data_IF_992267122922
#
_entry.id   IF_992267122922
#
_cell.length_a   1.000
_cell.length_b   1.000
_cell.length_c   1.000
_cell.angle_alpha   90.00
_cell.angle_beta   90.00
_cell.angle_gamma   90.00
#
_symmetry.space_group_name_H-M   'P 1'
#
loop_
_entity.id
_entity.type
_entity.pdbx_description
1 polymer ?
#
# COMPACT_ATOMS: atom_id res chain seq x y z
N UNK A 1 -13.63 20.68 -10.73
CA UNK A 1 -13.53 20.79 -9.77
C UNK A 1 -12.39 20.20 -9.15
N UNK A 2 -12.61 18.95 -9.25
CA UNK A 2 -11.89 18.37 -8.82
C UNK A 2 -10.68 18.54 -9.05
N UNK A 3 -10.21 19.11 -9.08
CA UNK A 3 -9.20 18.71 -9.55
C UNK A 3 -7.74 18.49 -8.70
N UNK A 4 -7.97 18.47 -7.81
CA UNK A 4 -7.11 17.92 -6.87
C UNK A 4 -6.55 17.01 -7.34
N UNK A 5 -7.30 15.94 -8.18
CA UNK A 5 -6.63 14.76 -8.34
C UNK A 5 -5.50 15.23 -9.65
N UNK A 6 -5.75 16.14 -10.37
CA UNK A 6 -5.43 16.69 -11.46
C UNK A 6 -3.81 17.36 -10.67
N UNK A 7 -4.13 17.89 -10.08
CA UNK A 7 -2.97 18.73 -9.10
C UNK A 7 -1.70 17.84 -8.43
N UNK A 8 -2.16 16.64 -8.34
CA UNK A 8 -1.01 16.48 -7.49
C UNK A 8 -1.45 14.64 -7.53
N UNK A 9 -0.54 14.30 -8.68
CA UNK A 9 -1.01 12.92 -8.75
C UNK A 9 -0.06 12.17 -7.92
N UNK A 10 1.72 12.81 -7.85
CA UNK A 10 2.27 12.13 -7.38
C UNK A 10 2.14 12.22 -6.04
N UNK A 11 1.65 13.39 -5.41
CA UNK A 11 1.24 12.92 -4.12
C UNK A 11 0.03 12.23 -3.42
N UNK A 12 -0.51 12.18 -4.51
CA UNK A 12 -1.60 11.31 -4.19
C UNK A 12 -1.28 10.13 -3.78
N UNK A 13 -0.43 9.87 -4.50
CA UNK A 13 0.25 8.12 -5.05
C UNK A 13 1.23 8.02 -3.72
N UNK A 14 1.65 8.99 -3.31
CA UNK A 14 3.21 8.65 -2.04
C UNK A 14 2.21 8.71 -1.09
N UNK A 15 1.34 9.19 -0.77
CA UNK A 15 0.11 9.05 0.14
C UNK A 15 -0.65 7.65 0.64
N UNK A 16 -1.11 7.37 -0.77
CA UNK A 16 -1.50 5.98 -0.82
C UNK A 16 -0.56 5.04 -0.14
N UNK A 17 0.64 5.23 -0.54
CA UNK A 17 1.92 4.22 -0.51
C UNK A 17 2.03 4.03 0.88
N UNK A 18 2.09 5.26 1.18
CA UNK A 18 2.39 5.01 2.83
C UNK A 18 1.42 4.49 3.43
N UNK A 19 0.00 5.26 3.47
CA UNK A 19 -1.07 4.26 4.16
C UNK A 19 -1.14 2.59 4.05
N UNK A 20 -0.98 2.26 2.47
CA UNK A 20 -0.76 1.15 2.52
C UNK A 20 0.14 0.15 3.18
N UNK A 21 1.44 0.66 2.96
CA UNK A 21 2.69 0.39 4.03
C UNK A 21 2.29 0.34 5.30
N UNK A 22 1.63 1.73 5.88
CA UNK A 22 1.31 1.32 7.17
C UNK A 22 0.39 -0.01 7.69
N UNK A 23 -1.11 -0.10 6.83
CA UNK A 23 -2.09 -1.48 7.04
C UNK A 23 -0.92 -2.64 7.17
N UNK A 24 0.06 -2.48 5.93
CA UNK A 24 0.71 -3.82 5.94
C UNK A 24 1.40 -4.04 7.27
N UNK A 25 2.05 -3.30 7.84
CA UNK A 25 2.58 -3.51 8.88
C UNK A 25 1.73 -3.71 10.04
N UNK A 26 0.34 -3.12 10.04
CA UNK A 26 -0.32 -3.26 11.08
C UNK A 26 -0.69 -4.20 11.02
N UNK A 27 -0.46 -5.25 9.95
CA UNK A 27 -1.46 -6.81 9.87
C UNK A 27 -0.32 -7.73 9.76
N UNK A 28 0.86 -7.57 9.75
CA UNK A 28 1.90 -8.06 10.12
C UNK A 28 1.59 -8.12 11.34
N UNK A 29 2.10 -7.51 12.16
CA UNK A 29 1.79 -7.50 13.56
C UNK A 29 0.76 -8.05 14.21
N UNK A 30 -0.49 -8.30 13.64
CA UNK A 30 -1.32 -8.76 14.25
C UNK A 30 -1.50 -9.96 13.64
N UNK A 31 -0.81 -10.88 12.77
CA UNK A 31 -0.47 -11.65 12.26
C UNK A 31 0.18 -12.49 13.35
N UNK A 32 1.55 -11.73 14.02
CA UNK A 32 2.40 -12.30 14.92
C UNK A 32 1.61 -12.79 16.39
N UNK A 33 0.73 -11.63 16.56
CA UNK A 33 -0.07 -12.21 17.44
C UNK A 33 -0.93 -12.99 17.64
N UNK A 34 -2.07 -13.52 16.92
CA UNK A 34 -2.81 -14.20 16.92
C UNK A 34 -2.24 -15.69 15.66
N UNK A 35 -1.18 -15.36 15.37
CA UNK A 35 -0.80 -16.48 14.28
C UNK A 35 -1.56 -16.87 13.18
N UNK A 36 -0.45 -17.29 12.53
CA UNK A 36 -0.86 -17.27 10.93
C UNK A 36 -2.48 -17.47 10.79
N UNK A 37 -3.29 -17.05 9.52
CA UNK A 37 -4.53 -16.72 9.07
C UNK A 37 -4.34 -16.67 7.73
N UNK A 38 -5.16 -17.46 6.79
CA UNK A 38 -5.00 -17.62 5.81
C UNK A 38 -5.79 -15.85 5.22
N UNK A 39 -6.66 -15.33 5.85
CA UNK A 39 -7.35 -14.04 4.87
C UNK A 39 -6.40 -12.98 5.24
N UNK A 40 -5.66 -13.28 6.63
CA UNK A 40 -4.23 -12.17 7.08
C UNK A 40 -3.60 -12.28 5.66
N UNK A 41 -2.81 -13.18 5.76
CA UNK A 41 -1.43 -13.72 4.90
C UNK A 41 -2.11 -13.11 3.11
N UNK A 42 -3.26 -13.38 2.81
CA UNK A 42 -3.96 -12.82 1.68
C UNK A 42 -3.92 -11.51 1.43
N UNK A 43 -4.57 -11.02 2.79
CA UNK A 43 -4.10 -9.30 2.50
C UNK A 43 -2.94 -8.63 2.78
N UNK A 44 -2.18 -9.07 3.60
CA UNK A 44 -0.74 -8.74 3.56
C UNK A 44 0.30 -9.05 1.97
N UNK A 45 -0.28 -10.03 1.40
CA UNK A 45 0.10 -10.58 0.31
C UNK A 45 -0.28 -9.19 -1.05
N UNK A 46 -1.56 -8.75 -1.11
CA UNK A 46 -2.32 -7.86 -1.59
C UNK A 46 -2.00 -6.65 -1.06
N UNK A 47 -1.38 -6.09 0.13
CA UNK A 47 -1.00 -4.96 0.02
C UNK A 47 0.66 -4.36 -0.89
N UNK A 48 1.00 -5.78 -0.31
CA UNK A 48 2.09 -6.16 -0.98
C UNK A 48 2.74 -5.98 -2.87
N UNK A 49 1.30 -6.38 -3.26
CA UNK A 49 1.16 -6.14 -4.46
C UNK A 49 0.92 -4.87 -4.99
N UNK A 50 0.18 -4.24 -4.20
CA UNK A 50 -0.34 -2.79 -4.48
C UNK A 50 1.19 -1.91 -4.43
N UNK A 51 1.72 -2.14 -2.88
CA UNK A 51 2.76 -1.36 -3.21
C UNK A 51 3.63 -1.53 -4.09
N UNK A 52 4.06 -2.85 -4.47
CA UNK A 52 4.55 -2.79 -6.02
C UNK A 52 4.57 -2.16 -6.99
N UNK A 53 2.81 -2.00 -7.31
CA UNK A 53 2.13 -1.85 -8.53
C UNK A 53 2.46 0.36 -8.60
N UNK A 54 2.18 0.66 -6.98
CA UNK A 54 2.45 2.33 -6.84
C UNK A 54 4.18 2.62 -7.56
N UNK A 55 5.11 1.65 -6.78
CA UNK A 55 6.08 1.76 -6.97
C UNK A 55 6.82 1.54 -8.35
N UNK A 56 5.93 0.95 -8.99
CA UNK A 56 6.43 1.07 -10.32
C UNK A 56 5.65 1.61 -11.70
N UNK A 57 4.09 2.47 -10.95
CA UNK A 57 3.74 3.89 -10.95
C UNK A 57 4.62 4.77 -11.07
N UNK A 58 4.90 4.94 -9.97
CA UNK A 58 5.93 6.69 -9.65
C UNK A 58 7.25 5.90 -9.97
N UNK A 59 7.91 5.64 -10.20
CA UNK A 59 9.34 4.88 -9.75
C UNK A 59 9.60 4.85 -11.01
N UNK A 60 8.74 4.96 -11.90
CA UNK A 60 9.24 4.65 -13.30
C UNK A 60 10.08 4.84 -13.97
N UNK A 61 10.83 5.80 -13.14
CA UNK A 61 11.73 6.26 -13.66
C UNK A 61 12.94 6.03 -13.47
N UNK A 62 13.31 5.08 -12.65
CA UNK A 62 14.84 4.38 -12.12
C UNK A 62 15.00 4.08 -13.23
#
# INVERSE_FOLDING_TARGET
MPTQDEQKPKQDTAQAAAHIASAHQILKALQEKIGEHPEIGAAITKLEMALNDLAVQTGGIW
#
